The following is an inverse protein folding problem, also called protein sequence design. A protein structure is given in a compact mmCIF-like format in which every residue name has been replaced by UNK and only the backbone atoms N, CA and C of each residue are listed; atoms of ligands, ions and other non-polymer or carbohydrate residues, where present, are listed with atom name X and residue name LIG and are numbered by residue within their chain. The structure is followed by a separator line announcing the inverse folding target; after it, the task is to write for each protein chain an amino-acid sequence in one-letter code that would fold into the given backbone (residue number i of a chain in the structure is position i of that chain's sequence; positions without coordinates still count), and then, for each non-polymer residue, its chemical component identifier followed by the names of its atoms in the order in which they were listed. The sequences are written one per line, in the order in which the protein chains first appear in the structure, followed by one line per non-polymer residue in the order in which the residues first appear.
data_IF_819846122789
#
_entry.id   IF_819846122789
#
_cell.length_a   1.000
_cell.length_b   1.000
_cell.length_c   1.000
_cell.angle_alpha   90.00
_cell.angle_beta   90.00
_cell.angle_gamma   90.00
#
_symmetry.space_group_name_H-M   'P 1'
#
loop_
_entity.id
_entity.type
_entity.pdbx_description
1 polymer ?
#
# COMPACT_ATOMS: atom_id res chain seq x y z
N UNK A 1 -18.65 8.67 -22.21
CA UNK A 1 -18.52 9.18 -21.16
C UNK A 1 -17.62 10.59 -21.50
N UNK A 2 -17.53 11.42 -21.35
CA UNK A 2 -16.82 12.83 -21.06
C UNK A 2 -15.53 12.62 -20.22
N UNK A 3 -14.24 13.94 -20.64
CA UNK A 3 -13.20 13.33 -19.48
C UNK A 3 -13.66 14.08 -18.72
N UNK A 4 -14.49 15.15 -18.46
CA UNK A 4 -14.97 15.61 -16.68
C UNK A 4 -15.26 14.48 -16.36
N UNK A 5 -16.49 13.40 -16.74
CA UNK A 5 -16.77 12.47 -15.74
C UNK A 5 -16.11 11.56 -15.31
N UNK A 6 -14.81 11.07 -16.48
CA UNK A 6 -13.70 10.40 -15.86
C UNK A 6 -12.94 10.69 -14.98
N UNK A 7 -13.12 12.10 -14.84
CA UNK A 7 -11.80 12.77 -13.94
C UNK A 7 -12.45 12.87 -12.73
N UNK A 8 -13.91 13.33 -12.37
CA UNK A 8 -14.52 13.10 -11.19
C UNK A 8 -14.95 11.84 -10.53
N UNK A 9 -14.93 11.13 -10.97
CA UNK A 9 -15.31 9.74 -10.59
C UNK A 9 -13.89 8.53 -10.61
N UNK A 10 -13.04 8.66 -11.49
CA UNK A 10 -11.94 7.98 -11.76
C UNK A 10 -10.76 8.24 -10.62
N UNK A 11 -10.62 9.79 -10.77
CA UNK A 11 -9.34 10.34 -9.77
C UNK A 11 -10.27 10.64 -9.13
N UNK A 12 -11.10 10.81 -8.56
CA UNK A 12 -11.64 10.97 -6.96
C UNK A 12 -11.73 9.48 -6.25
N UNK A 13 -11.71 8.41 -6.70
CA UNK A 13 -11.57 6.92 -6.07
C UNK A 13 -10.82 6.71 -6.05
N UNK A 14 -9.61 7.10 -6.81
CA UNK A 14 -7.90 6.97 -6.62
C UNK A 14 -7.62 7.62 -5.76
N UNK A 15 -8.06 9.03 -5.40
CA UNK A 15 -7.39 10.40 -4.40
C UNK A 15 -7.82 9.04 -3.10
N UNK A 16 -8.94 8.63 -2.90
CA UNK A 16 -9.51 8.18 -2.05
C UNK A 16 -9.22 6.87 -1.03
N UNK A 17 -8.93 6.40 -2.18
CA UNK A 17 -7.90 4.68 -2.48
C UNK A 17 -6.84 5.31 -1.84
N UNK A 18 -5.80 6.47 -2.08
CA UNK A 18 -4.88 6.97 -1.48
C UNK A 18 -4.74 7.10 -0.38
N UNK A 19 -5.59 7.67 0.12
CA UNK A 19 -5.50 8.22 1.72
C UNK A 19 -5.50 7.55 2.76
N UNK A 20 -5.56 6.20 2.55
CA UNK A 20 -4.82 5.69 3.61
C UNK A 20 -3.18 5.34 3.24
N UNK A 21 -2.76 5.38 1.98
CA UNK A 21 -1.40 4.98 1.75
C UNK A 21 -0.68 6.55 1.86
N UNK A 22 -1.40 7.19 1.72
CA UNK A 22 -0.61 8.81 2.22
C UNK A 22 -0.37 8.55 3.71
N UNK A 23 -1.38 8.25 4.40
CA UNK A 23 -1.34 8.59 5.99
C UNK A 23 -0.72 7.69 6.61
N UNK A 24 -0.53 6.32 6.13
CA UNK A 24 0.69 5.39 6.27
C UNK A 24 2.13 5.59 6.66
N UNK A 25 2.44 6.77 5.50
CA UNK A 25 4.36 6.97 5.20
C UNK A 25 4.89 7.74 6.76
N UNK A 26 4.12 8.72 7.05
CA UNK A 26 4.96 9.48 8.29
C UNK A 26 5.47 8.25 9.31
N UNK A 27 3.96 7.51 9.60
CA UNK A 27 4.13 6.70 10.48
C UNK A 27 5.57 5.26 10.57
N UNK A 28 5.37 5.05 9.62
CA UNK A 28 6.77 4.33 8.69
C UNK A 28 8.19 5.05 8.81
N UNK A 29 8.39 6.03 8.45
CA UNK A 29 8.90 6.71 8.83
C UNK A 29 10.09 6.66 9.70
N UNK A 30 9.13 7.50 10.84
CA UNK A 30 9.38 7.87 12.09
C UNK A 30 8.91 6.88 12.79
N UNK A 31 8.61 5.57 12.75
CA UNK A 31 8.61 4.67 13.87
C UNK A 31 9.37 3.27 13.06
N UNK A 32 10.43 3.46 11.74
CA UNK A 32 11.59 2.75 11.86
C UNK A 32 11.95 2.12 12.61
N UNK A 33 12.31 2.01 13.47
CA UNK A 33 13.05 1.43 14.08
C UNK A 33 12.45 0.24 14.70
N UNK A 34 11.27 0.56 15.51
CA UNK A 34 9.99 -0.02 15.89
C UNK A 34 9.48 -1.26 15.19
N UNK A 35 8.74 -1.17 14.02
CA UNK A 35 8.67 -1.72 12.86
C UNK A 35 9.88 -2.64 12.01
N UNK A 36 10.95 -2.13 12.39
CA UNK A 36 12.40 -3.23 11.86
C UNK A 36 12.42 -4.53 13.19
N UNK A 37 11.68 -3.58 14.38
CA UNK A 37 11.87 -4.96 15.29
C UNK A 37 10.95 -6.35 15.39
N UNK A 38 9.77 -5.28 15.32
CA UNK A 38 8.64 -6.12 14.75
C UNK A 38 8.96 -7.19 13.82
N UNK A 39 9.39 -6.99 12.39
CA UNK A 39 9.94 -7.96 11.28
C UNK A 39 10.63 -8.75 11.86
N UNK A 40 11.59 -8.34 12.97
CA UNK A 40 13.13 -9.44 13.36
C UNK A 40 11.86 -10.43 14.34
N UNK A 41 11.22 -9.92 14.83
CA UNK A 41 10.61 -10.75 16.11
C UNK A 41 9.78 -11.70 15.43
N UNK A 42 9.42 -11.80 13.95
CA UNK A 42 8.88 -12.78 13.08
C UNK A 42 10.07 -13.26 12.32
N UNK A 43 10.87 -13.92 12.86
CA UNK A 43 12.45 -14.77 12.60
C UNK A 43 13.39 -14.13 11.46
N UNK A 44 13.39 -12.79 10.97
CA UNK A 44 13.95 -12.55 9.94
C UNK A 44 14.71 -11.69 10.50
N UNK A 45 16.27 -11.79 10.42
CA UNK A 45 17.47 -11.45 10.61
C UNK A 45 17.12 -9.46 10.32
N UNK A 46 17.52 -8.85 11.01
CA UNK A 46 17.84 -7.72 11.62
C UNK A 46 18.33 -6.05 10.09
N UNK A 47 19.18 -6.80 9.22
CA UNK A 47 19.78 -6.48 8.08
C UNK A 47 18.35 -6.25 7.21
N UNK A 48 18.19 -7.71 7.02
CA UNK A 48 17.09 -7.89 6.01
C UNK A 48 15.50 -7.38 6.33
N UNK A 49 14.76 -7.42 7.72
CA UNK A 49 14.05 -6.73 8.39
C UNK A 49 14.05 -5.17 7.93
N UNK A 50 15.36 -4.64 8.04
CA UNK A 50 15.51 -3.47 7.51
C UNK A 50 15.83 -2.69 6.25
N UNK A 51 16.00 -3.73 5.17
CA UNK A 51 15.75 -3.71 3.75
C UNK A 51 14.36 -3.70 3.65
N UNK A 52 13.70 -4.80 3.83
CA UNK A 52 12.68 -4.97 3.49
C UNK A 52 10.94 -3.85 3.49
N UNK A 53 12.05 -2.96 4.85
CA UNK A 53 11.33 -2.22 5.35
C UNK A 53 11.56 -0.96 4.74
N UNK A 54 12.70 -0.66 4.55
CA UNK A 54 12.87 0.86 3.26
C UNK A 54 12.44 0.46 2.30
N UNK A 55 12.32 -0.99 1.42
CA UNK A 55 12.00 -0.95 0.37
C UNK A 55 10.41 -1.05 0.28
N UNK A 56 9.84 -1.43 1.20
CA UNK A 56 8.42 -1.28 1.22
C UNK A 56 7.94 0.25 1.70
N UNK A 57 8.64 0.98 2.32
CA UNK A 57 8.47 2.79 1.87
C UNK A 57 8.23 3.05 0.64
N UNK A 58 9.29 2.30 -0.16
CA UNK A 58 9.66 2.82 -1.39
C UNK A 58 8.65 2.52 -2.34
N UNK A 59 8.40 1.52 -2.39
CA UNK A 59 7.08 0.92 -2.90
C UNK A 59 5.70 1.75 -2.48
N UNK A 60 5.94 2.04 -1.24
CA UNK A 60 4.21 2.82 -1.02
C UNK A 60 4.69 4.42 -1.78
N UNK A 61 5.91 4.80 -1.41
CA UNK A 61 5.85 6.24 -1.87
C UNK A 61 5.20 6.33 -3.73
N UNK A 62 6.37 5.81 -3.87
CA UNK A 62 5.98 6.05 -5.46
C UNK A 62 4.76 5.57 -5.99
N UNK A 63 4.52 4.15 -5.24
CA UNK A 63 2.85 3.82 -5.69
C UNK A 63 1.90 4.84 -5.28
N UNK A 64 1.89 5.24 -4.36
CA UNK A 64 0.79 6.24 -4.21
C UNK A 64 1.31 7.48 -4.89
N UNK A 65 2.15 7.96 -5.26
CA UNK A 65 2.43 9.20 -6.07
C UNK A 65 1.97 8.70 -7.59
N UNK A 66 1.92 8.06 -8.48
CA UNK A 66 1.42 7.04 -9.29
C UNK A 66 0.47 6.93 -9.42
N UNK A 67 -0.30 6.57 -8.43
CA UNK A 67 -1.86 6.54 -8.30
C UNK A 67 -2.24 8.27 -8.15
N UNK A 68 -2.10 9.00 -7.60
CA UNK A 68 -2.68 10.19 -7.21
C UNK A 68 -2.48 11.02 -8.63
N UNK A 69 -0.90 10.92 -9.20
CA UNK A 69 -0.36 12.71 -10.22
C UNK A 69 -0.20 11.72 -11.50
N UNK A 70 -0.11 10.37 -11.61
CA UNK A 70 -0.33 10.16 -13.27
C UNK A 70 -1.16 9.39 -13.43
N UNK A 71 -1.06 8.52 -14.98
CA UNK A 71 -2.30 8.04 -15.26
C UNK A 71 -1.73 6.39 -15.63
N UNK A 72 -1.10 6.39 -14.62
CA UNK A 72 0.09 4.69 -14.87
C UNK A 72 -0.51 4.42 -13.82
N UNK A 73 -1.96 3.86 -13.79
CA UNK A 73 -2.48 3.44 -12.64
C UNK A 73 -2.48 1.87 -12.23
N UNK A 74 -2.09 1.30 -13.34
CA UNK A 74 -2.05 0.01 -13.29
C UNK A 74 -0.61 -0.42 -12.91
N UNK A 75 0.32 0.31 -13.18
CA UNK A 75 1.75 0.45 -12.75
C UNK A 75 1.63 0.48 -11.04
N UNK A 76 0.94 1.89 -10.86
CA UNK A 76 0.88 2.37 -9.29
C UNK A 76 -0.02 1.11 -8.36
N UNK A 77 -1.12 0.47 -8.79
CA UNK A 77 -1.89 -0.45 -8.39
C UNK A 77 -0.57 -1.83 -7.86
N UNK A 78 -0.18 -2.09 -9.05
CA UNK A 78 0.71 -3.39 -9.40
C UNK A 78 2.21 -2.91 -8.21
N UNK A 79 2.34 -1.80 -7.75
CA UNK A 79 3.38 -1.66 -6.42
C UNK A 79 2.65 -1.67 -5.31
N UNK A 80 1.55 -1.07 -4.75
CA UNK A 80 1.04 -1.27 -4.04
C UNK A 80 0.60 -2.39 -3.46
N UNK A 81 0.37 -2.99 -4.62
CA UNK A 81 -0.37 -4.46 -3.98
C UNK A 81 0.99 -5.13 -3.67
N UNK A 82 2.02 -5.06 -4.51
CA UNK A 82 3.67 -6.09 -4.02
C UNK A 82 3.71 -5.33 -2.45
N UNK A 83 3.69 -4.06 -2.19
CA UNK A 83 3.71 -3.77 -0.63
C UNK A 83 2.87 -4.47 0.99
N UNK A 84 1.31 -4.69 -0.67
CA UNK A 84 0.65 -4.42 0.78
C UNK A 84 0.21 -6.20 1.23
N UNK A 85 0.19 -6.89 0.07
CA UNK A 85 -0.04 -8.35 0.51
C UNK A 85 0.98 -8.81 1.12
N UNK A 86 2.61 -8.91 1.37
CA UNK A 86 3.25 -8.97 2.49
C UNK A 86 3.04 -8.30 3.30
N UNK A 87 2.75 -7.65 3.58
CA UNK A 87 2.88 -6.49 4.84
C UNK A 87 1.49 -6.93 5.58
N UNK A 88 0.23 -7.28 4.89
CA UNK A 88 -0.21 -7.78 5.58
C UNK A 88 -0.19 -9.33 6.14
N UNK A 89 0.53 -9.99 5.73
CA UNK A 89 0.91 -11.38 5.92
C UNK A 89 1.50 -11.34 6.93
N UNK A 90 2.36 -10.34 6.88
CA UNK A 90 3.56 -10.41 8.47
C UNK A 90 3.04 -9.34 9.13
N UNK A 91 2.10 -8.10 8.95
CA UNK A 91 1.98 -7.32 10.51
C UNK A 91 0.71 -7.68 10.99
N UNK A 92 -0.37 -8.82 10.14
CA UNK A 92 -1.58 -8.94 10.52
C UNK A 92 -2.45 -10.10 10.72
N UNK A 93 -1.57 -11.17 10.68
CA UNK A 93 -2.09 -12.44 10.93
C UNK A 93 -1.84 -13.07 11.82
N UNK A 94 -0.13 -13.04 12.30
CA UNK A 94 0.23 -13.17 13.79
C UNK A 94 0.92 -11.98 14.38
N UNK A 95 0.29 -11.70 15.54
CA UNK A 95 -1.07 -11.77 16.39
C UNK A 95 -2.12 -11.62 14.95
N UNK A 96 -3.17 -12.59 15.12
CA UNK A 96 -4.71 -12.05 14.12
C UNK A 96 -5.05 -11.09 14.78
N UNK A 97 -5.36 -10.38 13.54
CA UNK A 97 -5.89 -8.72 13.98
C UNK A 97 -7.01 -8.48 12.76
N UNK A 98 -8.21 -8.95 13.21
CA UNK A 98 -9.56 -9.14 12.19
C UNK A 98 -9.57 -7.43 11.45
N UNK A 99 -9.90 -6.36 12.05
CA UNK A 99 -10.02 -5.81 11.33
C UNK A 99 -8.98 -5.05 10.36
N UNK A 100 -7.82 -5.17 11.16
CA UNK A 100 -6.58 -4.70 9.96
C UNK A 100 -6.73 -5.83 8.65
N UNK A 101 -6.53 -6.38 9.08
CA UNK A 101 -7.03 -7.56 7.65
C UNK A 101 -8.59 -7.50 6.60
N UNK A 102 -9.56 -7.25 7.67
CA UNK A 102 -11.06 -7.17 6.59
C UNK A 102 -10.36 -5.79 5.98
N UNK A 103 -10.03 -4.50 6.63
CA UNK A 103 -9.80 -3.20 5.88
C UNK A 103 -8.53 -3.20 4.92
N UNK A 104 -7.43 -4.22 4.93
CA UNK A 104 -6.43 -4.72 3.82
C UNK A 104 -7.11 -5.32 3.04
N UNK A 105 -8.00 -6.35 3.01
CA UNK A 105 -8.38 -7.45 1.84
C UNK A 105 -9.69 -6.09 1.33
N UNK A 106 -10.03 -5.41 1.42
CA UNK A 106 -10.83 -4.50 1.30
C UNK A 106 -9.94 -3.26 -0.05
N UNK A 107 -8.75 -3.11 0.62
CA UNK A 107 -7.90 -2.04 -0.40
C UNK A 107 -7.28 -2.93 -1.39
N UNK A 108 -6.53 -4.59 -1.61
CA UNK A 108 -6.44 -5.11 -2.14
C UNK A 108 -7.69 -5.46 -2.95
N UNK A 109 -8.92 -5.51 -2.81
CA UNK A 109 -10.41 -5.35 -3.93
C UNK A 109 -9.96 -4.48 -4.24
N UNK A 110 -9.69 -3.29 -3.90
CA UNK A 110 -9.85 -1.86 -4.66
C UNK A 110 -8.77 -2.18 -5.90
N UNK A 111 -7.93 -2.21 -5.52
CA UNK A 111 -6.54 -2.04 -6.30
C UNK A 111 -6.50 -2.97 -7.21
N UNK A 112 -6.83 -4.63 -6.60
CA UNK A 112 -7.35 -5.12 -7.90
C UNK A 112 -7.90 -4.59 -9.13
N UNK A 113 -9.49 -4.50 -8.66
CA UNK A 113 -10.37 -3.54 -9.81
C UNK A 113 -10.04 -2.50 -10.12
N UNK A 114 -9.18 -1.39 -9.59
CA UNK A 114 -8.52 -0.05 -10.25
C UNK A 114 -7.47 -0.95 -11.36
N UNK A 115 -6.61 -1.77 -11.17
CA UNK A 115 -5.75 -3.07 -12.00
C UNK A 115 -6.53 -2.76 -13.05
N UNK A 116 -7.39 -3.87 -12.69
CA UNK A 116 -8.19 -4.56 -14.15
C UNK A 116 -8.37 -3.61 -15.37
N UNK A 117 -9.42 -2.83 -14.58
CA UNK A 117 -9.65 -1.40 -15.15
C UNK A 117 -9.00 -0.60 -15.77
N UNK A 118 -7.88 -0.48 -15.62
CA UNK A 118 -6.99 0.76 -15.95
C UNK A 118 -5.99 0.36 -17.22
N UNK A 119 -6.11 1.06 -18.57
CA UNK A 119 -5.27 0.73 -19.73
C UNK A 119 -3.76 0.71 -19.91
#
# INVERSE_FOLDING_TARGET
MDLKSFYSLNFLGRLFLSAIFVNAIPGKITNFSLQTQFIVSKGIPEPIAAIMLFAAIILLISGTFLLIFTKKAKLACSLLLIFLVPTTIIFHLVPFQLMAIVRNLSLIGGLIIALDTSN
#
